data_IF_489846502849
#
_entry.id   IF_489846502849
#
_cell.length_a   1.000
_cell.length_b   1.000
_cell.length_c   1.000
_cell.angle_alpha   90.00
_cell.angle_beta   90.00
_cell.angle_gamma   90.00
#
_symmetry.space_group_name_H-M   'P 1'
#
loop_
_entity.id
_entity.type
_entity.pdbx_description
1 polymer ?
#
# COMPACT_ATOMS: atom_id res chain seq x y z
N UNK A 1 -15.00 -13.06 10.61
CA UNK A 1 -14.09 -13.62 9.65
C UNK A 1 -14.81 -14.46 9.12
N UNK A 2 -15.11 -14.92 7.87
CA UNK A 2 -15.64 -16.12 7.24
C UNK A 2 -15.08 -17.41 7.14
N UNK A 3 -15.49 -18.39 7.25
CA UNK A 3 -15.56 -19.67 7.94
C UNK A 3 -14.50 -20.43 7.47
N UNK A 4 -14.83 -20.63 5.88
CA UNK A 4 -13.43 -20.99 5.01
C UNK A 4 -12.30 -20.27 5.66
N UNK A 5 -12.00 -19.15 5.69
CA UNK A 5 -11.31 -18.30 5.98
C UNK A 5 -10.34 -18.88 7.49
N UNK A 6 -10.77 -18.61 8.38
CA UNK A 6 -10.44 -19.64 9.81
C UNK A 6 -10.28 -20.87 9.21
N UNK A 7 -11.24 -21.74 8.82
CA UNK A 7 -10.16 -23.02 8.39
C UNK A 7 -9.01 -23.40 7.62
N UNK A 8 -8.76 -22.40 6.79
CA UNK A 8 -7.80 -22.52 6.49
C UNK A 8 -6.04 -21.60 6.90
N UNK A 9 -6.47 -21.17 7.53
CA UNK A 9 -5.70 -20.38 8.81
C UNK A 9 -5.51 -21.37 10.19
N UNK A 10 -6.21 -22.01 10.38
CA UNK A 10 -5.67 -23.28 11.38
C UNK A 10 -4.54 -23.72 11.41
N UNK A 11 -4.20 -24.59 10.10
CA UNK A 11 -3.02 -25.56 9.97
C UNK A 11 -1.81 -24.83 10.12
N UNK A 12 -1.40 -22.95 9.67
CA UNK A 12 -0.33 -22.15 10.51
C UNK A 12 -0.41 -22.33 12.02
N UNK A 13 -1.79 -22.27 12.59
CA UNK A 13 -1.55 -22.12 14.22
C UNK A 13 -1.03 -23.49 14.88
N UNK A 14 -0.97 -24.53 14.37
CA UNK A 14 -1.48 -26.08 14.87
C UNK A 14 -0.82 -27.16 14.17
N UNK A 15 0.09 -26.80 12.92
CA UNK A 15 0.67 -27.75 11.99
C UNK A 15 2.23 -26.95 11.24
N UNK A 16 1.98 -25.97 11.08
CA UNK A 16 2.96 -25.20 9.97
C UNK A 16 3.32 -24.18 10.66
N UNK A 17 3.87 -24.23 12.02
CA UNK A 17 4.38 -23.18 12.79
C UNK A 17 6.20 -23.16 12.58
N UNK A 18 6.24 -23.43 11.65
CA UNK A 18 7.83 -23.51 11.37
C UNK A 18 8.43 -21.89 10.96
N UNK A 19 9.64 -21.37 11.47
CA UNK A 19 10.15 -20.29 10.72
C UNK A 19 10.15 -20.74 9.17
N UNK A 20 9.95 -20.13 8.31
CA UNK A 20 9.94 -19.98 7.29
C UNK A 20 11.32 -19.71 6.05
N UNK A 21 12.38 -19.47 7.09
CA UNK A 21 13.80 -18.91 6.91
C UNK A 21 14.58 -20.01 7.17
N UNK A 22 14.09 -20.85 7.94
CA UNK A 22 14.55 -22.03 8.41
C UNK A 22 14.87 -22.89 7.18
N UNK A 23 16.29 -23.70 6.72
CA UNK A 23 16.17 -24.92 6.30
C UNK A 23 15.72 -26.51 6.44
N UNK A 24 15.44 -26.31 7.45
CA UNK A 24 15.20 -27.93 8.03
C UNK A 24 13.35 -28.03 7.08
N UNK A 25 13.04 -29.07 7.08
CA UNK A 25 11.49 -29.30 6.95
C UNK A 25 10.92 -28.62 7.17
N UNK A 26 10.54 -28.44 8.92
CA UNK A 26 9.40 -26.93 8.91
C UNK A 26 9.21 -26.21 8.27
N UNK A 27 10.21 -25.90 8.58
CA UNK A 27 10.98 -24.15 7.53
C UNK A 27 10.31 -24.31 6.34
N UNK A 28 10.53 -25.47 5.83
CA UNK A 28 10.39 -25.43 4.50
C UNK A 28 8.42 -25.50 3.96
N UNK A 29 7.98 -26.28 5.16
CA UNK A 29 6.52 -26.51 5.02
C UNK A 29 6.02 -25.00 5.32
N UNK A 30 6.38 -24.34 6.14
CA UNK A 30 5.83 -23.04 6.09
C UNK A 30 6.17 -21.92 5.19
N UNK A 31 7.26 -21.81 4.64
CA UNK A 31 7.50 -21.35 3.11
C UNK A 31 7.07 -21.82 2.08
N UNK A 32 6.76 -23.00 2.35
CA UNK A 32 5.56 -23.06 0.77
C UNK A 32 3.93 -23.10 0.95
N UNK A 33 3.52 -22.95 2.32
CA UNK A 33 2.07 -21.96 2.41
C UNK A 33 2.51 -20.44 2.19
N UNK A 34 3.46 -19.59 2.23
CA UNK A 34 3.63 -18.24 2.26
C UNK A 34 3.82 -18.34 0.37
N UNK A 35 4.58 -19.11 0.06
CA UNK A 35 4.70 -19.00 -1.54
C UNK A 35 3.75 -19.04 -2.77
N UNK A 36 2.65 -20.08 -2.34
CA UNK A 36 1.56 -20.09 -2.42
C UNK A 36 0.30 -19.41 -2.14
N UNK A 37 0.19 -18.94 -0.77
CA UNK A 37 -0.73 -17.54 -0.37
C UNK A 37 -0.49 -16.40 -1.52
N UNK A 38 1.67 -16.17 -1.96
CA UNK A 38 1.62 -15.27 -2.80
C UNK A 38 1.27 -15.34 -4.26
N UNK A 39 1.91 -16.68 -5.07
CA UNK A 39 1.16 -16.97 -6.05
C UNK A 39 -0.40 -16.40 -5.89
N UNK A 40 -1.26 -16.57 -5.02
CA UNK A 40 -2.60 -16.64 -5.57
C UNK A 40 -3.17 -15.04 -5.42
N UNK A 41 -2.89 -14.29 -4.59
CA UNK A 41 -2.50 -12.80 -4.43
C UNK A 41 -2.00 -12.19 -6.03
N UNK A 42 -0.91 -12.65 -6.56
CA UNK A 42 -0.36 -12.23 -7.95
C UNK A 42 -0.84 -12.33 -8.66
N UNK A 43 -1.62 -13.69 -8.68
CA UNK A 43 -2.94 -14.12 -9.31
C UNK A 43 -4.56 -13.06 -9.70
N UNK A 44 -4.44 -12.76 -8.38
CA UNK A 44 -5.93 -12.33 -8.74
C UNK A 44 -5.65 -10.85 -9.12
N UNK A 45 -4.34 -10.32 -8.96
CA UNK A 45 -4.32 -8.99 -9.32
C UNK A 45 -3.38 -8.39 -10.83
N UNK A 46 -3.23 -9.71 -11.12
CA UNK A 46 -2.32 -9.80 -12.44
C UNK A 46 -1.07 -9.17 -12.28
N UNK A 47 -0.66 -9.17 -11.05
CA UNK A 47 0.78 -9.03 -10.73
C UNK A 47 1.70 -10.43 -10.92
N UNK A 48 3.51 -10.08 -11.18
CA UNK A 48 4.22 -11.02 -10.79
C UNK A 48 4.51 -11.49 -9.43
N UNK A 49 4.72 -12.30 -9.20
CA UNK A 49 5.33 -12.98 -7.17
C UNK A 49 6.06 -12.25 -7.02
N UNK A 50 7.11 -11.77 -7.16
CA UNK A 50 8.29 -10.95 -7.20
C UNK A 50 7.40 -9.58 -6.39
N UNK A 51 6.40 -8.77 -6.89
CA UNK A 51 5.69 -7.69 -6.51
C UNK A 51 4.65 -7.69 -5.38
N UNK A 52 4.40 -8.89 -5.00
CA UNK A 52 4.19 -9.14 -3.72
C UNK A 52 4.79 -9.18 -2.39
N UNK A 53 4.64 -8.59 -1.40
CA UNK A 53 5.10 -7.96 -0.09
C UNK A 53 4.05 -8.37 1.17
N UNK A 54 4.41 -9.14 1.77
CA UNK A 54 3.51 -9.49 3.00
C UNK A 54 3.96 -8.41 3.72
N UNK A 55 3.26 -7.79 4.58
CA UNK A 55 3.05 -7.07 5.43
C UNK A 55 2.33 -7.16 6.63
N UNK A 56 2.35 -6.64 7.75
CA UNK A 56 1.35 -6.55 8.92
C UNK A 56 0.10 -6.11 9.30
N UNK A 57 0.11 -5.26 8.44
CA UNK A 57 -1.63 -4.28 8.16
C UNK A 57 -1.51 -3.09 7.49
N UNK A 58 -2.08 -3.11 6.96
CA UNK A 58 -2.55 -1.33 5.82
C UNK A 58 -1.35 -0.07 6.29
N UNK A 59 -1.44 0.15 7.31
CA UNK A 59 -0.54 1.35 7.92
C UNK A 59 1.02 0.82 7.53
N UNK A 60 1.15 -0.19 7.39
CA UNK A 60 2.78 -0.61 7.22
C UNK A 60 3.02 -0.62 5.77
N UNK A 61 1.90 -1.05 5.31
CA UNK A 61 1.76 -1.07 3.84
C UNK A 61 2.33 0.27 3.07
N UNK A 62 1.09 1.52 3.45
CA UNK A 62 0.95 2.59 3.10
C UNK A 62 2.04 3.32 3.29
N UNK A 63 2.61 2.94 4.18
CA UNK A 63 4.10 3.45 4.74
C UNK A 63 5.22 3.10 3.73
N UNK A 64 5.59 1.39 3.65
CA UNK A 64 6.62 1.00 2.29
C UNK A 64 6.03 1.42 1.09
N UNK A 65 5.30 1.58 1.15
CA UNK A 65 4.79 2.30 -0.38
C UNK A 65 5.05 3.55 -0.60
N UNK A 66 4.55 4.69 0.56
CA UNK A 66 4.63 5.96 -0.02
C UNK A 66 6.31 6.06 0.08
N UNK A 67 7.10 6.09 1.11
CA UNK A 67 8.28 6.07 1.79
C UNK A 67 9.33 5.61 0.82
N UNK A 68 9.17 4.16 0.48
CA UNK A 68 10.00 2.99 -0.64
C UNK A 68 9.66 4.43 -2.33
N UNK A 69 8.52 4.83 -2.39
CA UNK A 69 8.91 5.89 -3.47
C UNK A 69 9.64 7.00 -3.68
N UNK A 70 9.80 7.35 -2.21
CA UNK A 70 9.94 8.93 -2.23
C UNK A 70 11.38 8.38 -2.03
N UNK A 71 11.87 7.77 -1.13
CA UNK A 71 13.52 7.28 -1.28
C UNK A 71 14.12 6.84 -2.21
N UNK A 72 12.96 5.79 -3.24
CA UNK A 72 13.84 5.70 -4.37
C UNK A 72 13.94 6.59 -5.65
N UNK A 73 13.63 7.71 -5.21
CA UNK A 73 13.54 8.87 -6.10
C UNK A 73 14.70 10.03 -5.46
N UNK A 74 15.30 9.20 -4.24
CA UNK A 74 16.72 10.24 -3.84
C UNK A 74 17.40 9.62 -4.74
N UNK A 75 18.41 10.79 -5.02
CA UNK A 75 19.67 10.31 -6.15
C UNK A 75 20.03 11.15 -7.52
N UNK A 76 20.54 11.55 -8.06
CA UNK A 76 21.27 11.75 -9.12
C UNK A 76 20.11 11.25 -10.62
N UNK A 77 20.06 10.50 -10.46
CA UNK A 77 18.83 9.87 -11.30
C UNK A 77 17.44 9.80 -10.94
N UNK A 78 16.95 10.22 -9.63
CA UNK A 78 15.65 10.75 -9.11
C UNK A 78 14.81 11.84 -10.06
N UNK A 79 13.39 11.42 -10.06
CA UNK A 79 12.55 12.00 -11.24
C UNK A 79 12.08 13.50 -10.20
N UNK A 80 12.41 13.21 -8.93
CA UNK A 80 11.26 14.43 -8.35
C UNK A 80 11.12 14.57 -7.08
N UNK A 81 10.35 15.29 -5.99
CA UNK A 81 10.04 15.41 -5.11
C UNK A 81 8.82 15.36 -4.39
N UNK A 82 7.46 15.69 -5.68
CA UNK A 82 6.54 15.67 -5.50
C UNK A 82 5.57 14.56 -5.49
N UNK A 83 4.63 14.82 -4.72
CA UNK A 83 3.52 14.00 -4.54
C UNK A 83 1.98 14.63 -4.34
N UNK A 84 1.14 13.94 -4.67
CA UNK A 84 -0.13 14.35 -5.08
C UNK A 84 -1.17 13.26 -4.22
N UNK A 85 -2.05 13.82 -3.10
CA UNK A 85 -2.71 12.65 -2.00
C UNK A 85 -4.19 13.82 -1.78
N UNK A 86 -5.36 12.92 -1.57
CA UNK A 86 -6.32 13.86 -1.10
C UNK A 86 -6.26 14.14 0.60
N UNK A 87 -7.09 15.49 0.95
CA UNK A 87 -7.28 16.02 2.41
C UNK A 87 -8.04 14.77 3.44
N UNK A 88 -8.60 13.93 2.72
CA UNK A 88 -9.60 12.87 3.34
C UNK A 88 -9.12 11.47 3.38
N UNK A 89 -7.43 11.22 3.44
CA UNK A 89 -6.45 10.32 3.15
C UNK A 89 -6.56 9.60 4.90
N UNK A 90 -6.38 8.23 5.08
CA UNK A 90 -6.71 7.47 5.90
C UNK A 90 -5.46 8.12 6.41
N UNK A 91 -5.01 8.31 8.39
CA UNK A 91 -3.46 8.72 8.92
C UNK A 91 -2.20 8.21 8.32
N UNK A 92 -2.58 6.65 7.96
CA UNK A 92 -1.26 6.17 7.62
C UNK A 92 -0.99 6.92 6.42
N UNK A 93 -1.47 7.26 5.65
CA UNK A 93 -1.55 8.04 4.38
C UNK A 93 -0.88 9.57 4.88
N UNK A 94 -1.78 10.57 5.26
CA UNK A 94 -1.50 11.66 5.27
C UNK A 94 -0.30 11.93 6.62
N UNK A 95 0.08 11.08 7.44
CA UNK A 95 1.05 11.48 8.29
C UNK A 95 2.27 11.26 7.41
N UNK A 96 2.37 10.04 7.29
CA UNK A 96 3.62 9.44 6.01
C UNK A 96 4.08 11.18 5.28
N UNK A 97 2.93 11.33 4.27
CA UNK A 97 3.24 12.46 3.34
C UNK A 97 3.57 13.86 4.29
N UNK A 98 3.17 14.38 5.50
CA UNK A 98 3.31 15.54 6.37
C UNK A 98 4.97 15.10 6.92
N UNK A 99 5.53 14.13 7.12
CA UNK A 99 6.47 13.15 7.50
C UNK A 99 7.46 13.69 6.13
N UNK A 100 7.33 13.22 4.89
CA UNK A 100 8.05 13.41 3.91
C UNK A 100 7.84 15.06 3.79
N UNK A 101 7.06 16.29 3.80
CA UNK A 101 7.23 17.74 3.72
C UNK A 101 8.32 17.86 4.66
N UNK A 102 8.64 17.33 5.64
CA UNK A 102 9.99 17.97 6.67
C UNK A 102 10.98 17.62 6.09
N UNK A 103 11.00 16.35 5.32
CA UNK A 103 12.19 16.14 4.82
C UNK A 103 12.44 16.51 3.15
N UNK A 104 12.18 17.52 2.97
CA UNK A 104 12.00 18.21 1.59
C UNK A 104 11.29 17.59 0.16
N UNK A 105 10.21 17.02 0.40
CA UNK A 105 9.04 16.62 -0.82
C UNK A 105 8.26 18.12 -0.54
N UNK A 106 7.27 17.66 -1.65
CA UNK A 106 6.35 18.89 -1.83
C UNK A 106 5.35 17.97 -2.09
N UNK A 107 3.93 17.97 -1.26
CA UNK A 107 2.92 17.62 -1.41
C UNK A 107 1.58 18.36 -1.59
N UNK A 108 1.37 18.18 -2.63
CA UNK A 108 -0.39 18.92 -3.17
C UNK A 108 -1.36 17.90 -2.24
N UNK A 109 -2.48 18.68 -1.65
CA UNK A 109 -3.53 18.20 -1.09
C UNK A 109 -4.44 18.26 -1.64
N UNK A 110 -4.80 17.69 -2.60
CA UNK A 110 -5.90 17.81 -3.39
C UNK A 110 -7.75 17.83 -2.53
N UNK A 111 -8.26 19.06 -2.70
CA UNK A 111 -9.34 19.14 -2.23
C UNK A 111 -10.35 18.01 -2.51
N UNK A 112 -11.72 17.99 -1.54
CA UNK A 112 -12.92 16.72 -2.24
C UNK A 112 -14.20 17.64 -2.21
N UNK A 113 -14.85 16.98 -2.82
CA UNK A 113 -16.39 17.72 -2.97
C UNK A 113 -17.01 17.33 -1.89
N UNK A 114 -18.35 17.88 -1.11
CA UNK A 114 -19.12 17.48 -0.06
C UNK A 114 -19.31 15.56 0.38
N UNK A 115 -19.15 14.96 -0.79
CA UNK A 115 -19.40 13.35 -1.13
C UNK A 115 -18.33 13.20 -0.75
N UNK A 116 -16.89 13.69 -0.75
CA UNK A 116 -15.82 13.64 -0.31
C UNK A 116 -14.83 12.73 -1.82
N UNK A 117 -15.79 12.94 -2.77
CA UNK A 117 -14.51 12.81 -4.47
C UNK A 117 -13.66 13.77 -4.52
N UNK A 118 -12.72 13.02 -5.68
CA UNK A 118 -11.66 14.45 -6.11
C UNK A 118 -12.05 14.41 -6.97
N UNK A 119 -11.84 15.36 -7.80
CA UNK A 119 -11.78 16.00 -8.77
C UNK A 119 -10.45 15.51 -9.88
N UNK A 120 -11.04 14.66 -10.67
CA UNK A 120 -9.09 14.36 -11.90
C UNK A 120 -9.05 15.66 -12.51
N UNK A 121 -9.99 16.87 -12.54
CA UNK A 121 -9.48 17.77 -13.04
C UNK A 121 -8.22 18.70 -12.46
N UNK A 122 -8.56 18.72 -11.10
CA UNK A 122 -8.03 18.89 -10.27
C UNK A 122 -6.09 17.91 -9.67
N UNK A 123 -6.45 16.63 -9.93
CA UNK A 123 -5.22 16.00 -10.45
C UNK A 123 -4.50 16.62 -11.71
N UNK A 124 -4.96 16.51 -12.43
CA UNK A 124 -4.73 16.58 -13.53
C UNK A 124 -3.95 17.92 -13.85
N UNK A 125 -4.58 19.13 -13.13
CA UNK A 125 -3.62 20.77 -13.13
C UNK A 125 -2.70 20.50 -11.95
N UNK A 126 -2.85 19.55 -10.94
CA UNK A 126 -1.78 19.04 -9.63
C UNK A 126 -0.72 18.72 -10.28
N UNK A 127 -0.80 18.07 -11.73
CA UNK A 127 0.54 16.98 -12.12
C UNK A 127 1.39 18.24 -12.45
N UNK A 128 2.75 17.72 -12.08
CA UNK A 128 4.10 18.45 -12.22
C UNK A 128 4.75 17.32 -12.73
N UNK A 129 5.95 18.30 -14.11
CA UNK A 129 7.20 17.18 -14.47
C UNK A 129 7.84 16.16 -13.21
N UNK A 130 8.14 16.93 -12.09
CA UNK A 130 8.66 15.86 -11.00
C UNK A 130 7.59 15.52 -9.79
N UNK A 131 6.65 15.14 -10.58
CA UNK A 131 5.65 14.31 -9.53
C UNK A 131 6.17 13.00 -9.67
N UNK A 132 6.32 12.34 -8.63
CA UNK A 132 6.78 10.79 -8.43
C UNK A 132 5.58 9.89 -7.91
N UNK A 133 4.80 10.34 -7.27
CA UNK A 133 3.24 9.27 -6.52
C UNK A 133 2.11 10.51 -6.76
N UNK A 134 0.98 9.64 -6.70
CA UNK A 134 -0.38 10.34 -6.32
C UNK A 134 -1.01 9.16 -5.92
N UNK A 135 -1.38 8.94 -4.47
CA UNK A 135 -2.23 8.47 -3.82
C UNK A 135 -3.33 8.96 -3.40
N UNK A 136 -4.25 8.17 -3.78
CA UNK A 136 -5.62 8.74 -3.74
C UNK A 136 -6.71 7.29 -2.70
N UNK A 137 -7.04 7.61 -2.07
CA UNK A 137 -8.09 6.57 -1.21
C UNK A 137 -9.31 6.36 -1.87
N UNK A 138 -9.82 4.53 -2.53
CA UNK A 138 -10.87 4.56 -3.55
C UNK A 138 -12.01 5.13 -2.84
N UNK A 139 -11.76 4.56 -1.50
CA UNK A 139 -13.15 4.71 -0.37
C UNK A 139 -13.28 5.01 0.74
N UNK A 140 -13.33 6.30 1.59
CA UNK A 140 -13.54 6.79 2.63
C UNK A 140 -13.99 5.76 3.86
N UNK A 141 -13.22 5.15 4.73
CA UNK A 141 -13.70 4.11 6.04
C UNK A 141 -14.26 4.80 6.91
N UNK A 142 -14.39 6.45 6.55
CA UNK A 142 -15.06 7.00 7.77
C UNK A 142 -16.07 8.17 7.24
N UNK A 143 -16.34 7.58 6.00
CA UNK A 143 -17.72 8.42 5.31
C UNK A 143 -18.71 7.82 5.17
N UNK A 144 -20.15 7.80 5.60
CA UNK A 144 -20.81 6.89 4.93
C UNK A 144 -21.63 7.60 3.69
N UNK A 145 -21.20 6.94 2.44
CA UNK A 145 -21.46 7.39 0.95
C UNK A 145 -20.35 6.92 0.41
N UNK A 146 -20.38 6.64 -0.93
CA UNK A 146 -19.66 5.65 -1.80
C UNK A 146 -18.87 7.09 -2.17
N UNK A 147 -17.65 6.87 -2.53
CA UNK A 147 -16.38 7.53 -2.43
C UNK A 147 -16.38 6.82 -4.48
N UNK A 148 -17.49 7.15 -5.30
CA UNK A 148 -17.44 7.06 -6.89
C UNK A 148 -16.53 7.69 -7.34
N UNK A 149 -15.10 6.75 -7.68
CA UNK A 149 -15.05 7.31 -9.04
C UNK A 149 -15.47 6.68 -10.55
#
# INVERSE_FOLDING_TARGET
MRPEVVAAMMPAFTEHFGNASSIHWFGQQAKALIDDARQHVARLIHAEISEIVFLSGGTEADNLAIRGIAEAQKGPSGKGRHIITSRIEHHAVLHTCKELEKHGHEVTWLPVSSDGLVDPEDVRKALRPDTILISIMHANNEKIGRAHV
#
